data_IF_442661078656
#
_entry.id   IF_442661078656
#
_cell.length_a   1.000
_cell.length_b   1.000
_cell.length_c   1.000
_cell.angle_alpha   90.00
_cell.angle_beta   90.00
_cell.angle_gamma   90.00
#
_symmetry.space_group_name_H-M   'P 1'
#
loop_
_entity.id
_entity.type
_entity.pdbx_description
1 polymer ?
#
# COMPACT_ATOMS: atom_id res chain seq x y z
N UNK A 1 -44.29 4.82 -4.08
CA UNK A 1 -43.56 3.45 -4.82
C UNK A 1 -44.75 2.77 -3.88
N UNK A 2 -46.03 2.19 -4.25
CA UNK A 2 -47.10 1.38 -3.84
C UNK A 2 -46.77 0.31 -2.48
N UNK A 3 -46.77 0.03 -1.89
CA UNK A 3 -46.84 -0.60 -0.75
C UNK A 3 -47.60 -2.44 -1.53
N UNK A 4 -48.87 -2.10 -1.86
CA UNK A 4 -49.47 -3.05 -1.89
C UNK A 4 -49.31 -3.57 -3.18
N UNK A 5 -48.48 -2.62 -4.66
CA UNK A 5 -48.34 -3.38 -5.89
C UNK A 5 -47.18 -4.50 -5.55
N UNK A 6 -46.18 -3.77 -4.55
CA UNK A 6 -45.03 -4.98 -4.00
C UNK A 6 -45.57 -5.99 -3.59
N UNK A 7 -46.09 -6.44 -2.50
CA UNK A 7 -46.88 -7.49 -2.19
C UNK A 7 -47.99 -8.16 -2.85
N UNK A 8 -48.69 -7.46 -3.80
CA UNK A 8 -49.17 -8.67 -4.83
C UNK A 8 -48.13 -9.25 -5.77
N UNK A 9 -47.07 -8.36 -6.16
CA UNK A 9 -45.99 -8.91 -7.01
C UNK A 9 -45.15 -10.13 -6.29
N UNK A 10 -44.94 -9.92 -4.95
CA UNK A 10 -44.63 -11.44 -4.08
C UNK A 10 -45.24 -12.41 -3.98
N UNK A 11 -46.64 -12.05 -3.78
CA UNK A 11 -47.79 -13.39 -3.86
C UNK A 11 -47.91 -14.15 -5.23
N UNK A 12 -47.35 -13.19 -6.40
CA UNK A 12 -47.68 -13.86 -7.50
C UNK A 12 -46.33 -14.56 -7.79
N UNK A 13 -45.01 -13.94 -7.69
CA UNK A 13 -43.96 -15.05 -7.22
C UNK A 13 -44.19 -16.37 -6.69
N UNK A 14 -44.45 -16.23 -5.36
CA UNK A 14 -45.00 -17.09 -4.08
C UNK A 14 -45.42 -18.49 -5.25
N UNK A 15 -46.79 -18.01 -5.77
CA UNK A 15 -47.73 -18.91 -6.48
C UNK A 15 -46.97 -19.44 -7.33
N UNK A 16 -45.99 -18.79 -8.69
CA UNK A 16 -45.28 -19.90 -9.34
C UNK A 16 -43.98 -20.23 -8.80
N UNK A 17 -43.66 -20.47 -7.63
CA UNK A 17 -42.97 -21.49 -7.28
C UNK A 17 -43.26 -22.98 -7.77
N UNK A 18 -42.25 -24.18 -7.81
CA UNK A 18 -42.56 -24.96 -8.57
C UNK A 18 -42.59 -25.91 -7.54
N UNK A 19 -43.87 -26.74 -7.38
CA UNK A 19 -44.47 -27.71 -6.03
C UNK A 19 -43.84 -28.77 -6.21
N UNK A 20 -42.47 -29.14 -6.83
CA UNK A 20 -41.36 -30.19 -6.50
C UNK A 20 -41.05 -29.99 -5.16
N UNK A 21 -40.41 -31.02 -4.54
CA UNK A 21 -39.82 -30.56 -3.58
C UNK A 21 -38.55 -30.83 -3.87
N UNK A 22 -37.86 -31.36 -5.19
CA UNK A 22 -36.54 -30.84 -5.97
C UNK A 22 -36.34 -29.65 -6.23
N UNK A 23 -37.17 -29.34 -6.41
CA UNK A 23 -37.40 -27.85 -7.00
C UNK A 23 -37.11 -26.48 -5.64
N UNK A 24 -38.25 -26.87 -4.75
CA UNK A 24 -38.11 -26.49 -3.66
C UNK A 24 -36.92 -25.95 -2.60
N UNK A 25 -36.45 -27.22 -2.79
CA UNK A 25 -34.65 -27.20 -1.89
C UNK A 25 -33.93 -26.73 -2.94
N UNK A 26 -34.05 -26.74 -4.13
CA UNK A 26 -33.04 -25.69 -4.97
C UNK A 26 -33.33 -23.72 -4.60
N UNK A 27 -34.25 -23.47 -4.60
CA UNK A 27 -34.62 -22.47 -4.25
C UNK A 27 -34.60 -21.96 -3.01
N UNK A 28 -34.33 -22.94 -1.76
CA UNK A 28 -33.96 -22.14 -0.22
C UNK A 28 -32.31 -22.56 -0.16
N UNK A 29 -31.65 -23.42 -1.00
CA UNK A 29 -30.48 -23.44 -1.39
C UNK A 29 -30.23 -21.93 -1.91
N UNK A 30 -30.58 -21.40 -2.98
CA UNK A 30 -30.19 -20.29 -3.70
C UNK A 30 -30.32 -19.34 -3.04
N UNK A 31 -31.78 -19.45 -2.25
CA UNK A 31 -31.90 -18.33 -1.20
C UNK A 31 -31.27 -17.81 -0.07
N UNK A 32 -29.87 -19.34 0.73
CA UNK A 32 -29.49 -18.82 1.75
C UNK A 32 -27.90 -18.36 0.96
N UNK A 33 -27.32 -19.59 -0.30
CA UNK A 33 -26.17 -18.94 -0.85
C UNK A 33 -26.15 -17.36 -1.16
N UNK A 34 -26.65 -16.91 -1.74
CA UNK A 34 -27.25 -15.81 -1.97
C UNK A 34 -26.54 -14.80 -0.96
N UNK A 35 -27.17 -14.63 0.25
CA UNK A 35 -26.47 -13.51 1.54
C UNK A 35 -24.89 -14.08 1.70
N UNK A 36 -24.79 -15.54 2.03
CA UNK A 36 -23.53 -15.95 1.86
C UNK A 36 -22.42 -15.25 1.11
N UNK A 37 -22.60 -15.39 -0.29
CA UNK A 37 -21.55 -14.80 -1.31
C UNK A 37 -21.50 -13.13 -1.08
N UNK A 38 -22.72 -12.72 -1.09
CA UNK A 38 -22.85 -11.01 -0.74
C UNK A 38 -21.94 -10.92 0.28
N UNK A 39 -22.32 -11.53 1.65
CA UNK A 39 -21.17 -10.58 3.27
C UNK A 39 -19.92 -11.17 2.74
N UNK A 40 -19.41 -12.20 1.69
CA UNK A 40 -18.39 -12.85 1.43
C UNK A 40 -17.63 -11.23 0.25
N UNK A 41 -18.17 -11.15 -0.51
CA UNK A 41 -17.63 -10.45 -1.33
C UNK A 41 -17.54 -8.93 -0.63
N UNK A 42 -18.79 -8.77 -0.03
CA UNK A 42 -18.42 -7.18 1.43
C UNK A 42 -16.92 -7.51 1.96
N UNK A 43 -16.90 -8.72 2.52
CA UNK A 43 -15.53 -9.01 4.17
C UNK A 43 -14.33 -8.43 3.03
N UNK A 44 -14.48 -9.37 1.36
CA UNK A 44 -13.16 -9.16 0.59
C UNK A 44 -13.19 -8.05 0.09
N UNK A 45 -13.99 -7.14 -0.21
CA UNK A 45 -13.73 -6.08 -0.52
C UNK A 45 -13.35 -4.95 0.22
N UNK A 46 -13.84 -5.20 1.65
CA UNK A 46 -12.89 -4.55 3.10
C UNK A 46 -11.68 -4.65 3.48
N UNK A 47 -11.72 -5.90 2.91
CA UNK A 47 -10.03 -6.66 3.10
C UNK A 47 -9.25 -6.37 2.29
N UNK A 48 -9.28 -6.41 1.32
CA UNK A 48 -8.65 -5.31 -0.17
C UNK A 48 -8.36 -4.03 -0.02
N UNK A 49 -9.31 -3.09 0.01
CA UNK A 49 -9.52 -2.12 0.70
C UNK A 49 -8.67 -1.06 2.06
N UNK A 50 -8.75 -2.26 2.40
CA UNK A 50 -7.78 -1.64 3.73
C UNK A 50 -6.75 -2.05 3.20
N UNK A 51 -5.38 -1.01 2.81
CA UNK A 51 -4.21 -1.15 2.39
C UNK A 51 -3.01 -2.43 3.42
N UNK A 52 -2.83 -3.07 2.21
CA UNK A 52 -1.74 -3.99 2.26
C UNK A 52 -1.20 -3.91 3.97
N UNK A 53 -0.74 -4.73 4.73
CA UNK A 53 0.10 -4.57 6.58
C UNK A 53 1.09 -3.84 5.70
N UNK A 54 1.06 -2.45 6.52
CA UNK A 54 2.34 -1.72 6.17
C UNK A 54 3.09 -2.23 6.71
N UNK A 55 4.33 -2.54 5.46
CA UNK A 55 5.33 -2.84 5.70
C UNK A 55 6.20 -2.87 7.30
N UNK A 56 6.26 -3.37 8.13
CA UNK A 56 6.36 -2.64 9.33
C UNK A 56 7.85 -2.41 9.53
N UNK A 57 8.06 -1.00 10.10
CA UNK A 57 9.36 -0.65 9.67
C UNK A 57 10.57 -0.93 9.57
N UNK A 58 11.00 -1.83 9.24
CA UNK A 58 12.52 -2.68 9.67
C UNK A 58 13.07 -2.18 10.69
N UNK A 59 13.33 -2.35 11.88
CA UNK A 59 13.78 -1.70 13.06
C UNK A 59 15.35 -2.34 13.10
N UNK A 60 15.89 -1.96 12.01
CA UNK A 60 17.36 -2.90 12.05
C UNK A 60 17.92 -1.50 12.67
N UNK A 61 19.39 -1.56 13.27
CA UNK A 61 20.62 -0.25 13.56
C UNK A 61 20.96 0.12 11.97
N UNK A 62 21.08 -0.62 11.65
CA UNK A 62 21.40 0.10 9.90
C UNK A 62 19.92 0.97 9.45
N UNK A 63 19.03 0.71 9.31
CA UNK A 63 17.35 1.27 9.23
C UNK A 63 17.74 2.72 10.40
N UNK A 64 17.94 2.46 11.26
CA UNK A 64 18.23 3.95 12.59
C UNK A 64 18.93 4.76 11.69
N UNK A 65 20.01 4.72 11.94
CA UNK A 65 21.08 4.97 10.81
C UNK A 65 21.19 5.74 10.03
N UNK A 66 20.31 5.19 8.84
CA UNK A 66 19.65 5.40 7.45
C UNK A 66 18.54 6.96 7.88
N UNK A 67 17.75 6.36 9.11
CA UNK A 67 16.84 7.78 9.20
C UNK A 67 16.95 9.10 9.78
N UNK A 68 18.45 8.86 10.80
CA UNK A 68 19.21 9.81 11.13
C UNK A 68 19.65 10.51 10.08
N UNK A 69 20.55 10.26 9.42
CA UNK A 69 21.20 10.60 7.63
C UNK A 69 20.03 11.28 6.89
N UNK A 70 18.47 10.66 7.06
CA UNK A 70 17.91 11.07 5.81
C UNK A 70 16.96 12.77 6.45
N UNK A 71 17.29 12.68 8.09
CA UNK A 71 16.63 13.81 8.66
C UNK A 71 17.52 14.94 8.12
N UNK A 72 18.62 14.25 8.41
CA UNK A 72 19.76 15.80 8.14
C UNK A 72 20.00 15.74 7.13
N UNK A 73 19.86 15.33 5.82
CA UNK A 73 19.69 15.77 4.54
C UNK A 73 18.62 16.73 3.71
N UNK A 74 17.50 15.97 4.17
CA UNK A 74 16.32 16.97 4.16
C UNK A 74 15.77 17.77 4.88
N UNK A 75 16.86 18.25 5.71
CA UNK A 75 17.04 19.76 6.67
C UNK A 75 17.27 20.55 5.74
N UNK A 76 18.01 19.81 4.78
CA UNK A 76 18.67 21.55 3.43
C UNK A 76 17.57 21.19 2.62
N UNK A 77 17.04 22.28 2.14
CA UNK A 77 15.52 22.45 0.73
C UNK A 77 16.62 21.95 -0.39
N UNK A 78 17.40 21.95 -0.54
CA UNK A 78 18.23 21.50 -1.75
C UNK A 78 18.26 20.09 -2.48
N UNK A 79 18.11 19.23 -1.17
CA UNK A 79 18.28 17.84 -0.85
C UNK A 79 17.25 16.86 -0.46
N UNK A 80 15.83 17.43 -0.39
CA UNK A 80 14.39 17.33 0.15
C UNK A 80 14.30 15.76 -0.79
N UNK A 81 14.65 15.97 -2.43
CA UNK A 81 14.72 14.52 -3.07
C UNK A 81 15.65 13.41 -3.28
N UNK A 82 16.80 13.82 -1.95
CA UNK A 82 17.53 12.81 -1.52
C UNK A 82 17.54 11.74 -0.42
N UNK A 83 17.37 10.77 -0.33
CA UNK A 83 17.73 9.80 1.04
C UNK A 83 18.37 8.81 1.06
N UNK A 84 19.12 8.16 1.98
CA UNK A 84 19.57 7.27 2.66
C UNK A 84 18.38 5.44 2.25
N UNK A 85 19.33 4.50 1.84
CA UNK A 85 18.88 3.16 1.73
C UNK A 85 19.93 2.46 2.32
N UNK A 86 19.01 1.87 3.01
CA UNK A 86 20.38 0.40 3.91
C UNK A 86 20.41 -0.87 2.33
N UNK A 87 21.61 -0.58 1.87
CA UNK A 87 21.99 -1.48 0.97
C UNK A 87 22.65 -2.72 0.83
N UNK A 88 23.09 -3.12 2.29
CA UNK A 88 23.28 -3.77 2.98
C UNK A 88 23.42 -3.91 4.71
N UNK A 89 23.42 -4.95 5.94
CA UNK A 89 23.12 -4.96 7.30
C UNK A 89 24.55 -4.89 7.32
N UNK A 90 25.60 -6.47 6.51
CA UNK A 90 26.86 -6.75 6.97
C UNK A 90 27.48 -7.50 5.88
N UNK A 91 28.75 -6.33 5.48
CA UNK A 91 29.04 -5.33 6.12
C UNK A 91 27.60 -4.09 5.80
N UNK A 92 27.49 -3.21 6.79
CA UNK A 92 26.71 -1.83 6.65
C UNK A 92 27.11 -0.89 5.42
N UNK A 93 26.38 -0.89 4.10
CA UNK A 93 26.73 -0.12 3.39
C UNK A 93 25.12 0.57 3.19
N UNK A 94 25.36 1.66 2.72
CA UNK A 94 24.36 2.67 2.05
C UNK A 94 23.64 2.63 0.82
N UNK A 95 23.22 2.90 0.29
CA UNK A 95 22.82 4.04 -0.96
C UNK A 95 22.39 5.15 -1.14
N UNK A 96 22.55 5.87 -1.05
CA UNK A 96 22.42 7.46 -1.76
C UNK A 96 21.31 7.08 -2.68
N UNK A 97 19.97 7.73 -2.75
CA UNK A 97 19.10 7.33 -3.95
C UNK A 97 18.40 9.05 -3.87
N UNK A 98 18.36 9.24 -5.26
CA UNK A 98 17.25 10.54 -5.35
C UNK A 98 17.29 11.26 -6.52
N UNK A 99 17.42 13.21 -6.58
CA UNK A 99 17.23 13.78 -7.66
C UNK A 99 17.74 15.11 -6.71
N UNK A 100 18.64 16.18 -7.85
CA UNK A 100 19.26 17.29 -7.29
C UNK A 100 18.39 18.15 -8.72
N UNK A 101 18.36 20.02 -8.36
CA UNK A 101 17.92 20.29 -9.53
C UNK A 101 18.79 21.03 -9.93
N UNK A 102 19.87 20.97 -9.76
CA UNK A 102 21.37 21.38 -10.51
C UNK A 102 22.31 20.48 -10.55
N UNK A 103 23.41 20.85 -11.38
CA UNK A 103 24.91 19.96 -10.78
C UNK A 103 25.73 20.25 -9.75
N UNK A 104 25.35 21.79 -9.47
CA UNK A 104 26.08 22.79 -8.60
C UNK A 104 25.45 22.28 -6.85
N UNK A 105 24.00 21.94 -6.88
CA UNK A 105 23.57 20.98 -5.72
C UNK A 105 24.14 19.63 -5.78
N UNK A 106 24.23 18.77 -7.28
CA UNK A 106 25.36 17.39 -6.95
C UNK A 106 26.56 17.31 -6.08
N UNK A 107 27.33 18.71 -6.29
CA UNK A 107 28.46 18.56 -6.33
C UNK A 107 28.64 19.02 -4.59
N UNK A 108 27.96 19.90 -4.04
CA UNK A 108 27.51 20.46 -2.48
C UNK A 108 26.62 19.31 -1.70
N UNK A 109 25.87 18.11 -2.57
CA UNK A 109 25.74 17.33 -1.87
C UNK A 109 26.58 15.95 -1.61
N UNK A 110 27.78 15.83 -2.48
CA UNK A 110 28.77 14.89 -2.41
C UNK A 110 29.80 15.76 -1.32
N UNK A 111 29.97 16.59 -1.12
CA UNK A 111 30.60 17.61 -0.12
C UNK A 111 30.22 16.97 0.99
N UNK A 112 28.89 17.00 1.58
CA UNK A 112 27.91 16.82 2.44
C UNK A 112 27.84 15.37 2.89
N UNK A 113 28.09 15.13 1.90
CA UNK A 113 28.05 13.74 2.42
C UNK A 113 29.19 13.09 2.89
N UNK A 114 30.63 13.99 2.85
CA UNK A 114 31.63 12.97 3.14
C UNK A 114 31.72 14.03 4.22
N UNK A 115 31.09 14.94 4.46
CA UNK A 115 30.81 15.43 6.09
C UNK A 115 30.44 14.28 6.90
N UNK A 116 29.00 14.08 6.73
CA UNK A 116 28.37 13.50 7.16
C UNK A 116 28.90 11.56 7.54
N UNK A 117 29.31 11.49 6.35
CA UNK A 117 30.02 9.78 6.37
C UNK A 117 31.26 10.00 6.02
N UNK A 118 32.80 10.06 6.66
CA UNK A 118 33.54 10.19 5.50
C UNK A 118 34.25 8.72 5.53
N UNK A 119 33.65 7.69 6.07
CA UNK A 119 33.93 6.30 5.83
C UNK A 119 33.92 5.92 4.25
N UNK A 120 32.85 6.64 3.41
CA UNK A 120 32.65 6.42 2.17
C UNK A 120 32.24 5.47 1.46
N UNK A 121 31.02 3.65 2.66
CA UNK A 121 31.04 3.31 2.57
C UNK A 121 29.13 3.45 2.06
N UNK A 122 28.88 4.47 0.70
CA UNK A 122 27.67 3.97 0.37
C UNK A 122 28.11 4.66 -1.06
N UNK A 123 26.77 3.87 -2.30
CA UNK A 123 26.99 3.99 -3.21
C UNK A 123 25.81 5.20 -3.53
N UNK A 124 26.45 5.88 -4.92
CA UNK A 124 25.28 7.29 -5.30
C UNK A 124 24.77 7.11 -6.57
N UNK A 125 23.40 7.03 -5.91
CA UNK A 125 22.55 6.95 -7.51
C UNK A 125 21.23 7.98 -7.25
N UNK A 126 22.17 9.27 -8.17
CA UNK A 126 21.17 10.58 -7.77
C UNK A 126 21.44 11.16 -9.31
N UNK A 127 20.16 11.27 -9.94
CA UNK A 127 19.88 11.83 -11.28
C UNK A 127 19.88 13.69 -10.69
N UNK A 128 20.18 14.25 -11.57
CA UNK A 128 20.65 15.64 -11.82
C UNK A 128 19.21 15.96 -12.89
N UNK A 129 17.49 16.67 -12.26
CA UNK A 129 16.59 17.00 -13.30
C UNK A 129 16.98 18.18 -13.91
N UNK A 130 17.01 18.34 -14.81
CA UNK A 130 16.44 20.00 -15.67
C UNK A 130 15.76 21.07 -15.41
#
# INVERSE_FOLDING_TARGET
MDLRNLNDKFRDLVDRLPQSNADRAKIVFVAILLPVLLIWLIYFAFSNFGGGPSSRPLDTPGWRIARELDQQITAEAGFLDVGFVVAAEKPLRFSVVGAVHSQNDLDRLVLRLQELRPEGDYDMTVEVLP
#
